data_IF_090308071197
#
_entry.id   IF_090308071197
#
_cell.length_a   1.000
_cell.length_b   1.000
_cell.length_c   1.000
_cell.angle_alpha   90.00
_cell.angle_beta   90.00
_cell.angle_gamma   90.00
#
_symmetry.space_group_name_H-M   'P 1'
#
loop_
_entity.id
_entity.type
_entity.pdbx_description
1 polymer ?
#
# COMPACT_ATOMS: atom_id res chain seq x y z
N UNK A 1 7.10 9.12 11.00
CA UNK A 1 6.02 9.07 9.79
C UNK A 1 5.08 9.55 9.85
N UNK A 2 4.04 8.84 10.53
CA UNK A 2 2.74 9.22 10.60
C UNK A 2 2.50 10.51 11.25
N UNK A 3 2.86 11.25 12.48
CA UNK A 3 2.71 12.31 12.71
C UNK A 3 2.97 13.24 11.97
N UNK A 4 3.87 13.61 11.24
CA UNK A 4 4.87 13.90 10.12
C UNK A 4 3.42 14.38 8.83
N UNK A 5 3.01 12.95 8.67
CA UNK A 5 1.70 13.35 7.72
C UNK A 5 0.76 14.19 8.45
N UNK A 6 0.36 13.70 9.27
CA UNK A 6 -0.59 14.36 10.04
C UNK A 6 -0.34 15.74 10.55
N UNK A 7 0.53 16.09 10.87
CA UNK A 7 1.16 17.25 10.73
C UNK A 7 0.89 18.17 9.79
N UNK A 8 1.01 17.80 8.48
CA UNK A 8 1.08 18.24 7.05
C UNK A 8 -0.27 18.43 6.53
N UNK A 9 -1.01 17.43 6.83
CA UNK A 9 -2.52 17.28 6.33
C UNK A 9 -3.64 18.39 7.69
N UNK A 10 -3.24 18.30 8.63
CA UNK A 10 -3.79 19.58 9.68
C UNK A 10 -3.60 21.06 9.06
N UNK A 11 -1.91 21.40 8.40
CA UNK A 11 -1.84 22.34 7.90
C UNK A 11 -2.39 23.04 6.06
N UNK A 12 -3.84 21.68 5.90
CA UNK A 12 -4.13 21.97 4.64
C UNK A 12 -3.34 21.56 3.37
N UNK A 13 -2.12 20.79 3.75
CA UNK A 13 -0.95 20.48 2.88
C UNK A 13 -1.38 19.35 2.47
N UNK A 14 -1.44 18.96 0.55
CA UNK A 14 -1.65 17.21 -0.03
C UNK A 14 -0.56 16.26 0.46
N UNK A 15 -0.42 15.01 0.78
CA UNK A 15 0.75 14.48 1.20
C UNK A 15 0.16 13.05 0.52
N UNK A 16 1.16 12.64 -0.40
CA UNK A 16 1.31 11.47 -1.17
C UNK A 16 2.38 10.68 -0.18
N UNK A 17 1.86 9.34 0.30
CA UNK A 17 3.13 8.64 1.20
C UNK A 17 2.74 7.29 0.57
N UNK A 18 3.82 6.35 0.50
CA UNK A 18 4.50 5.07 -0.12
C UNK A 18 4.62 4.70 1.09
N UNK A 19 4.08 3.52 1.13
CA UNK A 19 4.00 2.33 2.63
C UNK A 19 3.55 1.19 2.27
N UNK A 20 4.52 -0.01 3.41
CA UNK A 20 4.15 -1.17 3.16
C UNK A 20 4.05 -1.43 5.05
N UNK A 21 2.34 -1.31 5.14
CA UNK A 21 2.29 -2.11 6.13
C UNK A 21 1.47 -3.38 6.06
N UNK A 22 2.51 -4.13 7.04
CA UNK A 22 2.41 -5.84 7.31
C UNK A 22 2.53 -5.94 8.73
N UNK A 23 1.76 -7.32 9.04
CA UNK A 23 2.24 -7.63 10.50
C UNK A 23 2.79 -8.62 10.68
N UNK A 24 3.35 -9.54 9.53
CA UNK A 24 3.87 -10.72 9.31
C UNK A 24 5.35 -11.01 9.84
N UNK A 25 5.41 -10.48 11.40
CA UNK A 25 6.18 -10.98 12.11
C UNK A 25 5.86 -11.72 13.29
N UNK A 26 7.24 -12.57 13.65
CA UNK A 26 6.99 -13.13 14.85
C UNK A 26 6.49 -12.55 15.93
N UNK A 27 6.14 -11.55 16.70
CA UNK A 27 5.24 -10.81 17.35
C UNK A 27 4.49 -9.68 16.49
N UNK A 28 3.06 -9.72 15.93
CA UNK A 28 2.49 -8.61 15.52
C UNK A 28 2.78 -7.10 16.42
N UNK A 29 2.39 -6.61 15.44
CA UNK A 29 2.75 -5.07 15.88
C UNK A 29 1.36 -4.24 15.85
N UNK A 30 0.58 -4.36 14.95
CA UNK A 30 -0.41 -3.44 14.35
C UNK A 30 -0.28 -2.54 13.97
N UNK A 31 1.09 -2.79 13.19
CA UNK A 31 1.59 -1.35 12.23
C UNK A 31 0.62 -0.93 11.69
N UNK A 32 -0.62 -1.20 10.76
CA UNK A 32 -1.51 -0.74 10.15
C UNK A 32 -3.05 0.33 10.77
N UNK A 33 -3.20 -0.36 11.86
CA UNK A 33 -3.97 -0.19 12.74
C UNK A 33 -3.41 1.02 13.60
N UNK A 34 -2.18 1.33 14.34
CA UNK A 34 -1.42 2.45 14.65
C UNK A 34 -1.42 3.45 13.90
N UNK A 35 -1.31 2.92 12.82
CA UNK A 35 -1.39 4.43 11.59
C UNK A 35 -2.55 4.74 11.17
N UNK A 36 -3.68 3.81 11.10
CA UNK A 36 -5.16 4.30 11.09
C UNK A 36 -5.87 5.41 12.31
N UNK A 37 -4.92 4.60 13.64
CA UNK A 37 -5.33 5.45 14.80
C UNK A 37 -5.15 6.83 14.84
N UNK A 38 -3.81 6.77 13.96
CA UNK A 38 -2.80 8.43 13.96
C UNK A 38 -3.29 9.28 13.15
N UNK A 39 -4.15 8.86 12.00
CA UNK A 39 -4.37 9.92 11.21
C UNK A 39 -5.84 9.91 10.99
N UNK A 40 -6.55 9.41 12.27
CA UNK A 40 -7.81 9.11 12.67
C UNK A 40 -8.72 10.47 12.70
N UNK A 41 -9.95 10.74 11.47
CA UNK A 41 -10.12 12.32 11.24
C UNK A 41 -9.58 13.11 10.59
N UNK A 42 -8.30 12.73 9.53
CA UNK A 42 -8.17 13.29 8.43
C UNK A 42 -8.55 12.78 7.05
N UNK A 43 -8.92 13.90 6.18
CA UNK A 43 -9.49 12.84 5.12
C UNK A 43 -8.14 11.79 4.12
N UNK A 44 -8.27 10.57 4.97
CA UNK A 44 -7.43 9.76 4.03
C UNK A 44 -7.88 9.24 3.22
N UNK A 45 -7.51 9.20 1.95
CA UNK A 45 -7.72 8.15 0.98
C UNK A 45 -6.73 6.68 1.05
N UNK A 46 -6.87 5.58 1.42
CA UNK A 46 -6.17 4.43 1.61
C UNK A 46 -6.51 3.69 -0.02
N UNK A 47 -5.37 3.36 -0.51
CA UNK A 47 -5.24 2.77 -1.93
C UNK A 47 -4.25 1.54 -1.84
N UNK A 48 -5.07 0.14 -2.04
CA UNK A 48 -4.45 -0.41 -2.45
C UNK A 48 -3.92 -0.95 -3.85
N UNK A 49 -2.60 -0.91 -3.99
CA UNK A 49 -1.65 -0.82 -5.01
C UNK A 49 -1.23 -2.69 -5.36
N UNK A 50 -2.32 -3.20 -6.17
CA UNK A 50 -1.91 -4.60 -6.55
C UNK A 50 -0.95 -4.96 -7.44
N UNK A 51 -0.60 -6.31 -7.69
CA UNK A 51 -0.07 -6.73 -9.16
C UNK A 51 0.07 -7.98 -8.70
N UNK A 52 -0.02 -8.90 -9.93
CA UNK A 52 -0.09 -10.38 -9.65
C UNK A 52 1.42 -10.67 -9.40
N UNK A 53 1.63 -11.66 -8.77
CA UNK A 53 3.51 -12.08 -7.96
C UNK A 53 3.96 -12.51 -9.58
N UNK A 54 3.78 -12.96 -10.78
CA UNK A 54 4.80 -13.09 -11.43
C UNK A 54 5.22 -12.15 -12.43
N UNK A 55 4.05 -11.10 -12.17
CA UNK A 55 4.70 -9.59 -12.92
C UNK A 55 5.76 -8.66 -12.32
N UNK A 56 5.16 -9.01 -10.90
CA UNK A 56 6.39 -8.18 -9.62
C UNK A 56 7.64 -9.56 -9.76
N UNK A 57 7.67 -10.01 -10.50
CA UNK A 57 8.66 -11.24 -10.54
C UNK A 57 9.82 -10.80 -11.58
N UNK A 58 8.74 -10.98 -12.53
CA UNK A 58 9.19 -10.16 -13.91
C UNK A 58 9.69 -8.82 -14.17
N UNK A 59 9.11 -8.13 -13.02
CA UNK A 59 9.77 -6.36 -13.40
C UNK A 59 10.68 -6.09 -12.83
N UNK A 60 10.94 -7.07 -11.42
CA UNK A 60 12.25 -7.07 -10.66
C UNK A 60 13.67 -8.05 -11.61
N UNK A 61 13.28 -9.08 -12.33
CA UNK A 61 14.40 -9.42 -12.96
C UNK A 61 14.68 -8.61 -14.11
N UNK A 62 13.66 -7.51 -14.86
CA UNK A 62 14.15 -6.75 -15.57
C UNK A 62 14.59 -5.20 -14.95
N UNK A 63 14.53 -4.86 -14.00
CA UNK A 63 15.57 -4.01 -13.28
C UNK A 63 16.36 -4.07 -12.79
N UNK A 64 16.56 -5.52 -11.82
CA UNK A 64 17.49 -5.23 -11.09
C UNK A 64 18.38 -6.46 -11.28
N UNK A 65 18.15 -7.17 -12.97
CA UNK A 65 19.11 -7.63 -13.54
C UNK A 65 19.02 -9.56 -12.39
N UNK A 66 18.46 -9.77 -11.79
CA UNK A 66 18.47 -11.11 -10.97
C UNK A 66 19.01 -10.99 -9.38
N UNK A 67 19.55 -9.98 -9.11
CA UNK A 67 20.43 -9.60 -7.54
C UNK A 67 19.20 -10.18 -7.02
N UNK A 68 19.27 -11.12 -6.02
CA UNK A 68 18.76 -11.30 -4.67
C UNK A 68 17.51 -12.46 -5.41
N UNK A 69 17.47 -12.87 -6.38
CA UNK A 69 17.45 -13.85 -6.48
C UNK A 69 17.65 -15.12 -7.13
N UNK A 70 18.17 -15.83 -6.01
CA UNK A 70 18.55 -17.48 -6.15
C UNK A 70 17.34 -18.25 -6.09
N UNK A 71 16.90 -18.59 -7.18
CA UNK A 71 16.16 -19.94 -7.51
C UNK A 71 16.63 -21.06 -7.34
N UNK A 72 15.83 -21.69 -5.95
CA UNK A 72 16.42 -22.36 -5.72
C UNK A 72 16.62 -22.70 -3.88
N UNK A 73 16.90 -21.53 -3.15
CA UNK A 73 16.99 -22.02 -1.75
C UNK A 73 15.67 -21.84 -0.82
N UNK A 74 15.82 -22.90 0.53
CA UNK A 74 14.78 -23.75 1.05
C UNK A 74 14.35 -22.16 2.19
N UNK A 75 14.81 -21.00 1.46
CA UNK A 75 14.16 -19.76 1.94
C UNK A 75 12.81 -18.97 1.71
N UNK A 76 11.81 -18.94 2.35
CA UNK A 76 10.55 -18.25 1.98
C UNK A 76 10.95 -17.17 1.27
N UNK A 77 10.09 -17.54 -0.40
CA UNK A 77 10.09 -16.22 -1.42
C UNK A 77 9.60 -15.26 -0.79
N UNK A 78 10.72 -14.14 -0.34
CA UNK A 78 10.24 -13.18 0.25
C UNK A 78 8.90 -11.95 -0.29
N UNK A 79 9.34 -11.96 -1.46
CA UNK A 79 8.23 -11.35 -2.33
C UNK A 79 7.07 -11.89 -2.08
N UNK A 80 6.84 -13.10 -2.10
CA UNK A 80 5.45 -13.72 -2.21
C UNK A 80 4.72 -13.32 -0.35
N UNK A 81 5.81 -13.62 0.51
CA UNK A 81 5.09 -13.18 1.45
C UNK A 81 4.88 -12.18 2.05
N UNK A 82 5.70 -10.58 1.52
CA UNK A 82 5.60 -9.64 1.63
C UNK A 82 4.03 -9.38 0.54
N UNK A 83 3.99 -9.66 -0.73
CA UNK A 83 2.60 -9.72 -1.23
C UNK A 83 1.34 -10.41 -0.50
N UNK A 84 1.54 -11.14 -0.11
CA UNK A 84 -0.04 -11.73 0.91
C UNK A 84 0.07 -10.78 2.16
N UNK A 85 1.07 -10.65 2.95
CA UNK A 85 1.42 -9.93 4.11
C UNK A 85 0.30 -8.21 4.16
N UNK A 86 0.79 -7.62 2.67
CA UNK A 86 0.72 -5.85 2.99
C UNK A 86 -0.97 -5.62 2.55
N UNK A 87 -1.20 -6.91 2.13
CA UNK A 87 -3.05 -6.76 1.97
C UNK A 87 -3.49 -7.04 2.58
N UNK A 88 -3.34 -7.60 4.04
CA UNK A 88 -4.62 -8.06 5.23
C UNK A 88 -4.38 -6.80 6.23
N UNK A 89 -5.96 -6.57 6.46
CA UNK A 89 -6.79 -7.34 6.22
C UNK A 89 -7.83 -6.93 4.96
N UNK A 90 -7.16 -5.91 3.89
CA UNK A 90 -7.62 -6.24 2.65
C UNK A 90 -8.90 -4.97 2.34
N UNK A 91 -8.80 -4.04 3.65
CA UNK A 91 -9.51 -3.25 3.80
C UNK A 91 -9.02 -1.85 2.77
N UNK A 92 -9.51 -0.89 2.14
CA UNK A 92 -9.22 -0.23 0.93
C UNK A 92 -10.51 0.80 0.58
N UNK A 93 -10.21 2.06 0.16
CA UNK A 93 -11.17 3.11 -0.28
C UNK A 93 -10.93 3.09 -1.89
N UNK A 94 -10.02 2.62 -2.33
CA UNK A 94 -9.60 1.81 -3.80
C UNK A 94 -8.83 1.13 -3.92
N UNK A 95 -8.75 0.04 -4.66
CA UNK A 95 -7.36 -0.50 -5.41
C UNK A 95 -7.40 -0.43 -7.07
N UNK A 96 -6.08 -0.48 -7.41
CA UNK A 96 -5.88 -0.28 -8.55
C UNK A 96 -4.64 -1.66 -9.22
N UNK A 97 -5.01 -1.92 -10.00
CA UNK A 97 -4.14 -3.28 -10.68
C UNK A 97 -2.84 -2.94 -11.74
N UNK A 98 -2.00 -2.43 -11.33
CA UNK A 98 -0.67 -1.98 -11.95
C UNK A 98 -0.16 -3.33 -12.87
N UNK A 99 -0.84 -4.10 -12.90
CA UNK A 99 -0.64 -5.25 -14.24
C UNK A 99 -1.43 -4.62 -15.38
N UNK A 100 -2.69 -4.04 -15.06
CA UNK A 100 -3.47 -3.81 -16.29
C UNK A 100 -3.31 -2.16 -16.52
N UNK A 101 -3.26 -1.47 -15.58
CA UNK A 101 -2.80 0.04 -15.68
C UNK A 101 -1.52 0.82 -15.71
N UNK A 102 -1.37 1.39 -16.58
CA UNK A 102 -0.47 2.01 -17.00
C UNK A 102 -0.34 3.13 -15.25
N UNK A 103 1.01 3.73 -15.15
CA UNK A 103 1.03 4.87 -13.38
C UNK A 103 0.35 6.22 -13.91
N UNK A 104 -0.09 6.10 -15.01
CA UNK A 104 -0.78 7.26 -15.38
C UNK A 104 -2.58 7.38 -15.07
N UNK A 105 -2.95 5.88 -15.57
CA UNK A 105 -4.10 5.67 -15.36
C UNK A 105 -4.62 5.62 -14.16
N UNK A 106 -3.36 4.75 -13.29
CA UNK A 106 -3.58 4.74 -11.61
C UNK A 106 -3.48 5.86 -11.05
N UNK A 107 -2.93 6.99 -11.57
CA UNK A 107 -2.89 8.27 -10.92
C UNK A 107 -4.55 9.08 -10.92
N UNK A 108 -4.75 9.07 -12.51
CA UNK A 108 -5.52 9.69 -12.89
C UNK A 108 -6.87 9.04 -12.33
N UNK A 109 -7.13 7.85 -12.03
CA UNK A 109 -8.05 7.09 -11.03
C UNK A 109 -8.37 7.25 -9.30
N UNK A 110 -7.54 7.69 -9.00
CA UNK A 110 -6.81 7.98 -8.05
C UNK A 110 -7.17 9.51 -7.53
N UNK A 111 -7.54 10.18 -8.42
CA UNK A 111 -7.41 11.51 -8.14
C UNK A 111 -8.57 11.65 -8.58
N UNK A 112 -9.70 10.67 -9.46
CA UNK A 112 -11.02 10.93 -9.81
C UNK A 112 -11.74 10.37 -8.70
N UNK A 113 -11.17 9.57 -7.60
CA UNK A 113 -11.87 8.67 -6.63
C UNK A 113 -11.73 9.83 -5.59
N UNK A 114 -10.94 10.77 -5.77
CA UNK A 114 -10.64 12.02 -4.85
C UNK A 114 -11.60 13.57 -4.78
N UNK A 115 -11.66 13.23 -6.13
CA UNK A 115 -12.95 14.54 -6.71
C UNK A 115 -14.19 14.24 -6.50
N UNK A 116 -14.97 13.17 -7.34
CA UNK A 116 -15.83 12.67 -7.36
C UNK A 116 -16.22 11.10 -6.26
N UNK A 117 -15.96 10.51 -6.09
CA UNK A 117 -15.91 9.65 -5.15
C UNK A 117 -16.80 9.82 -3.56
N UNK A 118 -16.99 9.22 -2.67
CA UNK A 118 -17.81 9.27 -1.26
C UNK A 118 -16.87 9.22 -0.66
N UNK A 119 -16.95 9.78 1.05
CA UNK A 119 -16.21 10.00 1.71
C UNK A 119 -14.86 9.11 2.04
N UNK A 120 -13.91 8.92 2.28
CA UNK A 120 -12.73 7.84 2.65
C UNK A 120 -13.35 7.39 3.93
N UNK A 121 -13.25 5.94 3.88
CA UNK A 121 -14.13 5.57 5.18
C UNK A 121 -13.20 4.23 5.21
N UNK A 122 -11.81 3.38 4.97
CA UNK A 122 -11.03 2.73 5.08
C UNK A 122 -10.44 2.92 6.32
N UNK A 123 -10.10 3.91 6.67
CA UNK A 123 -9.13 4.46 8.24
C UNK A 123 -10.11 4.30 9.21
N UNK A 124 -11.28 4.34 9.21
CA UNK A 124 -12.61 4.29 10.19
C UNK A 124 -12.96 2.61 10.37
N UNK A 125 -12.63 2.01 9.63
CA UNK A 125 -13.06 0.66 10.02
C UNK A 125 -11.82 0.07 10.52
N UNK A 126 -10.44 0.63 10.25
CA UNK A 126 -9.11 0.10 10.42
C UNK A 126 -8.96 0.38 12.22
N UNK A 127 -9.06 1.24 12.19
CA UNK A 127 -8.80 2.22 13.34
C UNK A 127 -9.52 1.46 15.47
#
# INVERSE_FOLDING_TARGET
>A
MYEAIAAHSRLGLHVVADTLHHDAYSVPRGILRDCARRLYGLPVLFVGVRCPLEVVRQRRRDTWGGVGYQQGGSVADPVRLWQEAVHIPGVYDLEVDTSVLSPQESADLIARRLEEGPPPAAFHQLA
#
